data_IF_348908160273
#
_entry.id   IF_348908160273
#
_cell.length_a   1.000
_cell.length_b   1.000
_cell.length_c   1.000
_cell.angle_alpha   90.00
_cell.angle_beta   90.00
_cell.angle_gamma   90.00
#
_symmetry.space_group_name_H-M   'P 1'
#
loop_
_entity.id
_entity.type
_entity.pdbx_description
1 polymer ?
#
# COMPACT_ATOMS: atom_id res chain seq x y z
N UNK A 1 -17.24 5.64 0.83
CA UNK A 1 -17.68 4.58 0.33
C UNK A 1 -17.38 3.40 1.61
N UNK A 2 -18.31 2.99 2.05
CA UNK A 2 -18.09 2.00 3.09
C UNK A 2 -17.73 0.07 1.76
N UNK A 3 -16.89 -0.03 1.74
CA UNK A 3 -15.52 -0.80 1.06
C UNK A 3 -16.30 -2.16 1.38
N UNK A 4 -17.28 -2.30 2.59
CA UNK A 4 -17.48 -3.72 3.27
C UNK A 4 -19.12 -3.76 2.91
N UNK A 5 -19.78 -2.95 2.51
CA UNK A 5 -21.35 -3.12 2.42
C UNK A 5 -21.80 -4.40 1.62
N UNK A 6 -21.06 -4.78 0.90
CA UNK A 6 -21.61 -5.63 -0.64
C UNK A 6 -20.95 -7.04 -0.03
N UNK A 7 -19.48 -6.88 0.38
CA UNK A 7 -18.88 -8.25 0.60
C UNK A 7 -18.54 -9.11 1.48
N UNK A 8 -18.66 -10.52 1.75
CA UNK A 8 -18.54 -11.56 2.27
C UNK A 8 -16.75 -11.43 1.92
N UNK A 9 -16.15 -11.47 3.66
CA UNK A 9 -14.80 -11.89 3.96
C UNK A 9 -14.93 -12.92 4.51
N UNK A 10 -13.68 -13.58 4.27
CA UNK A 10 -13.28 -14.42 5.13
C UNK A 10 -13.63 -15.11 6.63
N UNK A 11 -13.43 -13.93 7.28
CA UNK A 11 -14.16 -13.60 8.90
C UNK A 11 -15.42 -13.94 8.81
N UNK A 12 -16.23 -13.40 8.08
CA UNK A 12 -17.94 -13.75 8.04
C UNK A 12 -18.36 -14.92 7.62
N UNK A 13 -17.31 -16.20 7.63
CA UNK A 13 -17.49 -17.69 7.43
C UNK A 13 -17.90 -18.40 8.54
N UNK A 14 -18.49 -19.07 8.79
CA UNK A 14 -17.98 -20.42 9.83
C UNK A 14 -16.56 -21.14 9.75
N UNK A 15 -16.16 -21.54 10.63
CA UNK A 15 -14.82 -22.30 10.66
C UNK A 15 -14.52 -22.99 9.54
N UNK A 16 -15.53 -24.06 9.28
CA UNK A 16 -15.41 -25.26 8.46
C UNK A 16 -15.49 -24.73 6.72
N UNK A 17 -16.48 -23.37 6.64
CA UNK A 17 -16.14 -22.49 5.33
C UNK A 17 -14.97 -22.23 4.79
N UNK A 18 -14.36 -21.14 6.04
CA UNK A 18 -12.91 -20.72 5.94
C UNK A 18 -11.90 -22.07 5.43
N UNK A 19 -12.05 -23.35 6.28
CA UNK A 19 -11.28 -24.30 6.25
C UNK A 19 -11.38 -24.58 4.71
N UNK A 20 -12.36 -24.72 3.89
CA UNK A 20 -12.91 -25.13 2.89
C UNK A 20 -12.15 -24.13 1.85
N UNK A 21 -12.42 -23.32 1.63
CA UNK A 21 -12.18 -22.10 0.71
C UNK A 21 -10.87 -21.92 0.57
N UNK A 22 -10.13 -22.38 2.13
CA UNK A 22 -8.41 -21.64 1.90
C UNK A 22 -8.20 -23.63 1.53
N UNK A 23 -8.52 -24.44 1.27
CA UNK A 23 -8.16 -25.48 0.60
C UNK A 23 -8.15 -25.44 -0.58
N UNK A 24 -9.39 -25.37 -1.23
CA UNK A 24 -9.97 -25.62 -2.26
C UNK A 24 -10.18 -24.29 -3.01
N UNK A 25 -10.07 -23.12 -2.81
CA UNK A 25 -10.10 -22.20 -3.93
C UNK A 25 -8.59 -21.73 -4.82
N UNK A 26 -8.81 -21.51 -5.65
CA UNK A 26 -7.52 -20.32 -6.27
C UNK A 26 -7.57 -19.13 -5.01
N UNK A 27 -6.12 -19.21 -4.62
CA UNK A 27 -6.08 -17.70 -4.15
C UNK A 27 -4.56 -16.79 -4.89
N UNK A 28 -4.84 -15.56 -4.68
CA UNK A 28 -4.01 -14.86 -5.43
C UNK A 28 -4.14 -13.35 -4.79
N UNK A 29 -2.48 -13.14 -4.59
CA UNK A 29 -2.57 -11.79 -4.45
C UNK A 29 -1.58 -10.47 -5.25
N UNK A 30 -1.57 -9.47 -5.11
CA UNK A 30 -1.36 -8.62 -6.05
C UNK A 30 -0.11 -7.90 -4.90
N UNK A 31 1.02 -7.58 -5.67
CA UNK A 31 1.77 -7.13 -4.83
C UNK A 31 2.37 -5.49 -5.73
N UNK A 32 2.96 -4.57 -4.89
CA UNK A 32 3.73 -3.91 -5.26
C UNK A 32 4.85 -3.42 -4.56
N UNK A 33 5.93 -2.50 -5.30
CA UNK A 33 7.06 -2.00 -4.34
C UNK A 33 6.19 -1.53 -3.32
N UNK A 34 7.17 -1.41 -2.05
CA UNK A 34 6.77 -0.87 -0.79
C UNK A 34 6.91 0.26 -0.65
N UNK A 35 7.84 1.26 -1.40
CA UNK A 35 7.72 2.67 -1.29
C UNK A 35 6.76 3.18 -2.47
N UNK A 36 6.93 2.68 -3.34
CA UNK A 36 6.02 3.23 -4.58
C UNK A 36 4.47 3.35 -3.93
N UNK A 37 3.98 2.14 -3.73
CA UNK A 37 2.63 2.17 -2.65
C UNK A 37 2.72 3.21 -1.78
N UNK A 38 3.79 3.40 -0.51
CA UNK A 38 3.46 4.33 0.26
C UNK A 38 3.35 5.28 -0.38
N UNK A 39 3.89 6.37 -1.48
CA UNK A 39 4.13 7.20 -2.35
C UNK A 39 2.68 7.40 -3.25
N UNK A 40 1.96 6.03 -3.70
CA UNK A 40 0.66 6.15 -4.05
C UNK A 40 -0.08 6.64 -2.85
N UNK A 41 -0.51 6.20 -1.62
CA UNK A 41 -1.03 5.98 -0.78
C UNK A 41 -1.29 7.53 -0.16
N UNK A 42 0.12 8.42 0.25
CA UNK A 42 0.21 9.71 0.27
C UNK A 42 -0.17 10.79 -0.54
N UNK A 43 -0.08 10.35 -1.84
CA UNK A 43 -0.65 11.37 -2.93
C UNK A 43 -1.82 11.80 -3.15
N UNK A 44 -3.06 10.13 -3.28
CA UNK A 44 -4.49 9.98 -2.64
C UNK A 44 -4.71 10.59 -1.48
N UNK A 45 -4.44 9.87 -0.60
CA UNK A 45 -4.96 10.04 0.72
C UNK A 45 -4.69 11.56 1.14
N UNK A 46 -3.61 11.79 1.09
CA UNK A 46 -3.54 13.51 1.79
C UNK A 46 -3.92 14.58 0.62
N UNK A 47 -3.63 14.43 -1.00
CA UNK A 47 -3.89 15.31 -1.84
C UNK A 47 -5.19 15.25 -2.53
N UNK A 48 -6.19 14.12 -1.90
CA UNK A 48 -7.77 14.06 -2.82
C UNK A 48 -8.60 13.95 -2.05
N UNK A 49 -7.99 12.88 -0.69
CA UNK A 49 -9.73 12.36 0.36
C UNK A 49 -10.08 13.14 1.27
N UNK A 50 -10.34 14.43 1.36
CA UNK A 50 -10.57 14.75 2.22
C UNK A 50 -11.33 13.82 3.57
N UNK A 51 -11.62 13.16 3.39
CA UNK A 51 -11.96 12.22 4.98
C UNK A 51 -10.57 11.63 5.75
N UNK A 52 -9.70 11.06 4.98
CA UNK A 52 -8.13 10.69 5.16
C UNK A 52 -7.50 12.02 5.81
N UNK A 53 -7.33 13.57 5.34
CA UNK A 53 -6.75 14.78 5.72
C UNK A 53 -7.28 15.35 6.97
N UNK A 54 -8.88 15.04 7.25
CA UNK A 54 -9.68 15.25 8.14
C UNK A 54 -9.38 14.48 9.69
N UNK A 55 -9.13 13.06 9.11
CA UNK A 55 -8.46 11.71 10.27
C UNK A 55 -6.94 11.92 10.74
N UNK A 56 -6.32 11.25 9.57
CA UNK A 56 -5.37 10.61 9.64
C UNK A 56 -4.42 11.82 9.57
N UNK A 57 -4.82 13.05 8.63
CA UNK A 57 -3.95 14.38 8.43
C UNK A 57 -3.97 15.53 9.30
N UNK A 58 -4.92 15.34 10.01
CA UNK A 58 -4.97 16.16 11.30
C UNK A 58 -4.13 15.63 12.19
N UNK A 59 -3.85 14.19 12.54
CA UNK A 59 -3.65 13.76 13.42
C UNK A 59 -1.71 13.73 13.12
N UNK A 60 -1.75 13.43 12.04
CA UNK A 60 -0.03 13.71 11.79
C UNK A 60 0.44 15.40 12.56
N UNK A 61 -0.08 15.99 11.82
CA UNK A 61 -0.01 17.27 11.98
C UNK A 61 0.11 17.97 13.39
N UNK A 62 -0.95 17.30 14.34
CA UNK A 62 -0.82 17.77 15.92
C UNK A 62 -0.04 16.92 16.23
N UNK A 63 0.27 15.65 15.72
CA UNK A 63 2.00 15.08 16.43
C UNK A 63 2.85 15.12 16.33
N UNK A 64 3.45 16.08 15.04
CA UNK A 64 4.95 16.45 14.94
C UNK A 64 4.74 17.82 14.50
N UNK A 65 3.75 18.79 14.15
CA UNK A 65 4.32 20.49 14.48
C UNK A 65 4.05 20.67 15.50
N UNK A 66 5.17 21.74 15.82
CA UNK A 66 4.62 22.45 17.15
C UNK A 66 3.69 23.43 16.96
N UNK A 67 2.95 23.48 17.70
CA UNK A 67 1.72 24.74 17.91
C UNK A 67 0.62 24.55 16.92
N UNK A 68 0.42 23.27 16.77
CA UNK A 68 -1.00 22.94 15.62
C UNK A 68 -2.07 23.17 16.99
N UNK A 69 -2.83 24.03 16.26
CA UNK A 69 -4.26 24.05 16.54
C UNK A 69 -4.99 22.89 17.57
N UNK A 70 -5.93 22.97 17.91
CA UNK A 70 -6.72 21.38 18.35
C UNK A 70 -7.42 20.93 17.36
N UNK A 71 -7.32 21.42 16.18
CA UNK A 71 -8.20 21.05 14.90
C UNK A 71 -7.39 21.53 13.38
N UNK A 72 -6.47 21.01 13.10
CA UNK A 72 -5.64 21.39 12.23
C UNK A 72 -6.54 20.98 11.30
N UNK A 73 -6.04 21.60 9.71
CA UNK A 73 -7.19 20.99 8.47
C UNK A 73 -6.80 19.58 8.15
N UNK A 74 -5.15 19.49 8.13
CA UNK A 74 -4.89 18.11 7.75
C UNK A 74 -4.11 17.71 5.93
N UNK A 75 -4.31 18.90 5.60
CA UNK A 75 -4.41 18.89 4.16
C UNK A 75 -3.28 19.05 3.40
N UNK A 76 -2.56 19.21 4.05
CA UNK A 76 -1.63 19.87 3.66
C UNK A 76 0.15 19.13 4.63
N UNK A 77 -0.41 17.92 4.84
CA UNK A 77 0.71 16.71 5.47
C UNK A 77 2.26 16.78 3.83
N UNK A 78 3.14 16.66 5.05
CA UNK A 78 4.12 16.51 3.99
C UNK A 78 4.41 14.95 4.13
N UNK A 79 5.07 14.36 2.75
CA UNK A 79 5.32 13.00 2.91
C UNK A 79 7.01 12.65 3.89
N UNK A 80 7.71 13.70 4.22
CA UNK A 80 8.53 13.01 5.34
C UNK A 80 7.56 13.26 7.13
N UNK A 81 6.66 13.59 7.29
CA UNK A 81 5.72 13.44 8.33
C UNK A 81 4.88 12.56 7.98
N UNK A 82 4.56 12.01 6.86
CA UNK A 82 3.73 10.78 6.88
C UNK A 82 4.55 9.32 7.20
N UNK A 83 5.84 9.62 6.32
CA UNK A 83 6.80 8.51 6.82
C UNK A 83 7.06 8.93 8.25
N UNK A 84 7.58 9.65 9.15
CA UNK A 84 7.35 9.57 10.55
C UNK A 84 5.84 9.21 11.52
N UNK A 85 5.09 9.30 10.81
CA UNK A 85 3.70 8.72 11.32
C UNK A 85 3.87 7.10 10.77
N UNK A 86 3.74 6.86 10.18
CA UNK A 86 4.59 5.33 9.62
C UNK A 86 5.72 4.44 10.68
N UNK A 87 6.71 5.24 11.07
CA UNK A 87 7.90 4.94 11.52
C UNK A 87 6.91 4.49 13.11
N UNK A 88 6.58 5.46 14.06
CA UNK A 88 5.97 5.22 14.78
C UNK A 88 4.59 4.46 14.93
N UNK A 89 3.83 4.37 14.11
CA UNK A 89 2.39 3.25 14.34
C UNK A 89 3.04 1.56 14.65
N UNK A 90 1.82 1.01 14.76
CA UNK A 90 2.24 -0.45 15.17
C UNK A 90 1.91 -0.77 13.51
N UNK A 91 2.11 -1.79 12.84
CA UNK A 91 2.17 -2.61 11.34
C UNK A 91 0.53 -3.44 11.63
N UNK A 92 0.41 -3.91 12.84
CA UNK A 92 -0.93 -4.75 12.66
C UNK A 92 -1.71 -3.39 12.68
N UNK A 93 -1.56 -2.52 13.20
CA UNK A 93 -2.98 -1.22 13.43
C UNK A 93 -3.18 -0.43 12.32
N UNK A 94 -1.87 -0.44 11.93
CA UNK A 94 -2.04 0.67 10.41
C UNK A 94 -3.39 0.32 9.27
N UNK A 95 -3.09 1.53 8.68
CA UNK A 95 -4.23 1.46 7.50
C UNK A 95 -3.84 0.56 6.59
N UNK A 96 -5.21 -0.11 6.13
CA UNK A 96 -4.66 -1.09 4.73
C UNK A 96 -4.01 -0.41 3.63
N UNK A 97 -3.43 1.13 3.19
CA UNK A 97 -3.14 1.65 2.24
C UNK A 97 -1.38 1.68 2.48
N UNK A 98 -1.40 1.36 3.72
CA UNK A 98 0.14 1.92 4.09
C UNK A 98 0.61 0.08 4.95
N UNK A 99 -0.20 -0.77 5.49
CA UNK A 99 0.39 -1.42 6.29
C UNK A 99 1.24 -2.04 5.57
N UNK A 100 2.35 -2.86 5.56
CA UNK A 100 3.04 -3.94 4.70
C UNK A 100 2.59 -4.77 4.99
N UNK A 101 2.08 -5.35 3.51
CA UNK A 101 1.60 -7.24 2.50
C UNK A 101 2.25 -7.70 3.67
N UNK A 102 3.24 -8.07 3.29
CA UNK A 102 3.60 -9.18 5.14
C UNK A 102 2.19 -9.28 5.78
N UNK A 103 1.99 -8.16 6.78
CA UNK A 103 1.15 -7.89 7.58
C UNK A 103 -0.31 -7.98 7.32
N UNK A 104 -0.85 -7.18 6.12
CA UNK A 104 -2.13 -7.37 5.51
C UNK A 104 -2.84 -8.68 4.72
N UNK A 105 -1.68 -9.41 4.56
CA UNK A 105 -2.21 -10.30 2.87
C UNK A 105 -1.89 -11.93 3.87
N UNK A 106 -0.67 -11.76 4.93
CA UNK A 106 -0.44 -13.15 5.60
C UNK A 106 0.27 -13.97 4.83
N UNK A 107 1.00 -13.76 3.94
CA UNK A 107 1.50 -15.01 3.02
C UNK A 107 2.07 -16.22 3.47
N UNK A 108 2.87 -16.02 4.97
CA UNK A 108 3.03 -16.94 5.78
C UNK A 108 2.14 -17.80 6.37
N UNK A 109 0.61 -17.60 6.37
CA UNK A 109 -0.67 -18.03 6.88
C UNK A 109 -1.64 -18.84 5.90
N UNK A 110 -1.36 -18.07 4.66
CA UNK A 110 -2.41 -18.26 3.49
C UNK A 110 -1.00 -18.81 2.42
N UNK A 111 -1.49 -19.99 1.96
CA UNK A 111 -0.70 -20.59 0.63
C UNK A 111 -1.18 -20.20 -0.60
N UNK A 112 -0.81 -18.73 -0.74
CA UNK A 112 -1.13 -18.05 -2.26
C UNK A 112 -0.65 -19.07 -3.43
N UNK A 113 -1.68 -19.28 -4.42
CA UNK A 113 -1.52 -19.74 -5.86
C UNK A 113 -1.02 -19.08 -6.66
N UNK A 114 -1.12 -17.93 -6.63
CA UNK A 114 -0.63 -16.83 -7.46
C UNK A 114 0.39 -15.43 -6.77
N UNK A 115 0.79 -15.07 -7.30
CA UNK A 115 1.42 -13.79 -6.65
C UNK A 115 1.96 -12.76 -8.02
N UNK A 116 0.78 -12.05 -8.62
CA UNK A 116 1.05 -11.22 -9.49
C UNK A 116 1.78 -9.42 -8.86
N UNK A 117 2.05 -8.77 -9.81
CA UNK A 117 2.30 -7.65 -9.54
C UNK A 117 2.07 -6.08 -10.08
N UNK A 118 2.09 -5.23 -9.60
CA UNK A 118 1.84 -3.94 -9.86
C UNK A 118 2.55 -3.43 -11.36
N UNK A 119 3.85 -4.03 -11.65
CA UNK A 119 4.31 -3.72 -13.20
C UNK A 119 3.47 -4.19 -14.26
N UNK A 120 3.00 -5.51 -14.32
CA UNK A 120 2.66 -6.45 -14.76
C UNK A 120 0.78 -6.28 -14.66
N UNK A 121 0.42 -5.25 -13.89
CA UNK A 121 -0.99 -5.87 -13.43
C UNK A 121 -2.03 -5.88 -14.26
N UNK A 122 -2.27 -5.62 -15.88
CA UNK A 122 -2.79 -5.82 -16.42
C UNK A 122 -2.96 -7.38 -17.25
N UNK A 123 -1.19 -7.85 -17.40
CA UNK A 123 -1.36 -9.23 -17.80
C UNK A 123 -1.30 -10.24 -16.84
N UNK A 124 -0.87 -9.75 -15.86
CA UNK A 124 -1.20 -10.68 -14.32
C UNK A 124 -2.92 -11.16 -14.21
N UNK A 125 -3.24 -9.78 -14.29
CA UNK A 125 -4.83 -9.89 -14.14
C UNK A 125 -5.42 -10.84 -14.53
N UNK A 126 -5.19 -10.35 -16.42
CA UNK A 126 -5.78 -11.01 -17.23
C UNK A 126 -5.98 -13.22 -17.01
N UNK A 127 -4.28 -12.98 -16.67
CA UNK A 127 -4.20 -14.51 -16.67
C UNK A 127 -4.84 -15.08 -15.12
N UNK A 128 -4.47 -14.54 -14.24
CA UNK A 128 -5.78 -14.83 -13.06
C UNK A 128 -7.37 -15.21 -13.42
N UNK A 129 -7.73 -14.14 -14.51
CA UNK A 129 -9.32 -14.78 -14.66
C UNK A 129 -9.14 -15.52 -16.18
N UNK A 130 -8.34 -15.90 -16.70
CA UNK A 130 -8.06 -17.36 -17.18
C UNK A 130 -8.21 -18.61 -16.21
N UNK A 131 -7.33 -18.58 -15.32
CA UNK A 131 -6.94 -19.69 -14.47
C UNK A 131 -8.42 -20.02 -13.61
N UNK A 132 -9.05 -18.39 -13.26
CA UNK A 132 -10.35 -18.68 -12.68
C UNK A 132 -11.73 -19.40 -13.23
N UNK A 133 -11.11 -19.15 -14.41
CA UNK A 133 -12.29 -19.91 -15.33
C UNK A 133 -13.48 -18.68 -15.91
N UNK A 134 -13.37 -17.31 -15.75
CA UNK A 134 -14.20 -16.15 -15.59
C UNK A 134 -14.69 -15.71 -16.83
N UNK A 135 -16.04 -16.07 -16.79
CA UNK A 135 -16.77 -15.69 -18.06
C UNK A 135 -16.34 -14.88 -19.35
N UNK A 136 -15.90 -15.13 -20.66
CA UNK A 136 -15.41 -14.23 -21.56
C UNK A 136 -15.42 -12.69 -21.42
N UNK A 137 -16.22 -12.53 -21.35
CA UNK A 137 -16.97 -10.94 -21.51
C UNK A 137 -16.12 -10.10 -19.91
N UNK A 138 -15.72 -10.51 -18.51
CA UNK A 138 -14.98 -10.46 -17.99
C UNK A 138 -13.76 -9.89 -18.40
N UNK A 139 -13.23 -9.08 -17.89
CA UNK A 139 -11.98 -8.27 -18.68
C UNK A 139 -11.43 -7.76 -17.42
N UNK A 140 -10.20 -6.92 -17.37
CA UNK A 140 -9.56 -6.82 -16.69
C UNK A 140 -9.46 -5.05 -17.16
N UNK A 141 -10.19 -4.12 -16.04
CA UNK A 141 -10.28 -2.79 -17.07
C UNK A 141 -9.13 -2.11 -17.46
N UNK A 142 -9.56 -0.92 -18.28
CA UNK A 142 -8.42 -0.30 -19.01
C UNK A 142 -8.12 0.55 -17.75
N UNK A 143 -6.90 0.99 -17.93
CA UNK A 143 -6.36 2.48 -17.54
C UNK A 143 -7.06 3.68 -17.62
N UNK A 144 -7.70 4.33 -16.61
CA UNK A 144 -8.66 5.78 -16.76
C UNK A 144 -6.96 6.66 -17.48
N UNK A 145 -7.75 7.21 -18.32
CA UNK A 145 -6.75 8.26 -18.89
C UNK A 145 -6.20 9.75 -18.15
N UNK A 146 -6.85 10.23 -16.80
CA UNK A 146 -6.69 10.68 -15.65
C UNK A 146 -5.75 10.29 -14.50
N UNK A 147 -5.76 8.47 -14.78
CA UNK A 147 -4.89 8.36 -13.96
C UNK A 147 -3.22 8.87 -14.16
N UNK A 148 -2.74 9.24 -12.88
CA UNK A 148 -1.17 9.52 -13.06
C UNK A 148 -0.74 8.79 -12.31
N UNK A 149 0.04 7.25 -12.46
CA UNK A 149 0.71 6.43 -11.09
C UNK A 149 2.26 7.33 -10.95
N UNK A 150 2.70 6.84 -9.58
CA UNK A 150 3.78 7.94 -9.25
C UNK A 150 4.76 7.05 -10.40
N UNK A 151 6.01 7.93 -10.58
CA UNK A 151 6.53 7.44 -11.95
C UNK A 151 7.90 7.38 -10.77
N UNK A 152 9.10 6.47 -11.29
CA UNK A 152 10.43 6.55 -10.73
C UNK A 152 11.13 7.93 -10.38
N UNK A 153 11.16 8.22 -10.95
CA UNK A 153 11.37 9.79 -10.95
C UNK A 153 10.97 10.59 -9.73
N UNK A 154 9.55 10.64 -9.57
CA UNK A 154 8.87 11.51 -8.33
C UNK A 154 9.00 10.43 -7.12
N UNK A 155 9.14 9.00 -7.45
CA UNK A 155 9.48 8.40 -6.52
C UNK A 155 11.26 8.62 -5.53
N UNK A 156 12.11 8.60 -6.38
CA UNK A 156 13.29 9.31 -6.47
C UNK A 156 13.26 10.33 -5.37
N UNK A 157 13.02 11.55 -6.46
CA UNK A 157 12.22 13.10 -5.74
C UNK A 157 12.11 12.95 -4.23
N UNK A 158 10.85 11.66 -4.01
CA UNK A 158 9.83 12.30 -2.64
C UNK A 158 11.44 11.87 -1.32
N UNK A 159 12.13 10.22 -1.88
CA UNK A 159 12.78 9.77 -0.95
C UNK A 159 14.10 10.57 -0.84
N UNK A 160 14.73 11.29 -1.89
CA UNK A 160 16.18 12.31 -1.64
C UNK A 160 15.21 13.57 -1.08
N UNK A 161 14.25 13.62 -0.74
CA UNK A 161 13.92 14.89 -0.08
C UNK A 161 13.44 14.19 1.94
N UNK A 162 13.52 13.06 1.56
CA UNK A 162 13.52 12.84 3.07
C UNK A 162 14.36 12.56 3.71
N UNK A 163 14.88 13.28 5.69
CA UNK A 163 15.74 12.89 6.06
C UNK A 163 15.96 11.48 6.05
N UNK A 164 17.41 11.08 5.95
CA UNK A 164 18.26 9.91 5.70
C UNK A 164 17.79 8.78 6.85
N UNK A 165 17.82 9.69 7.93
CA UNK A 165 17.47 8.61 9.00
C UNK A 165 16.01 8.17 9.44
N UNK A 166 15.21 9.27 8.76
CA UNK A 166 13.71 8.67 8.60
C UNK A 166 13.58 7.59 7.49
N UNK A 167 14.09 7.33 6.75
CA UNK A 167 14.08 6.44 5.27
C UNK A 167 15.03 5.23 6.03
N UNK A 168 15.87 5.14 7.07
CA UNK A 168 16.81 4.16 8.08
C UNK A 168 15.74 3.66 8.99
N UNK A 169 14.65 3.96 9.64
CA UNK A 169 14.03 3.61 10.66
C UNK A 169 12.61 3.29 9.58
N UNK A 170 12.05 3.75 8.81
CA UNK A 170 10.93 3.44 7.82
C UNK A 170 11.51 1.60 6.96
N UNK A 171 12.57 1.72 6.51
CA UNK A 171 12.81 0.68 5.59
C UNK A 171 12.58 -0.67 6.20
N UNK A 172 13.07 -0.58 7.70
CA UNK A 172 12.82 -1.89 8.46
C UNK A 172 11.18 -2.48 8.36
N UNK A 173 10.82 -1.65 8.48
CA UNK A 173 9.23 -1.72 8.47
C UNK A 173 8.80 -2.74 7.60
N UNK A 174 9.20 -2.38 6.31
CA UNK A 174 8.53 -3.03 5.34
C UNK A 174 9.43 -4.10 4.64
N UNK A 175 10.42 -4.79 5.26
CA UNK A 175 11.84 -5.51 5.09
C UNK A 175 11.30 -6.48 4.67
N UNK A 176 10.44 -7.19 5.31
CA UNK A 176 9.78 -8.67 4.25
C UNK A 176 8.80 -8.29 3.39
N UNK A 177 8.47 -7.22 2.74
CA UNK A 177 7.51 -6.90 1.54
C UNK A 177 8.79 -7.10 0.27
N UNK A 178 9.94 -6.55 0.93
CA UNK A 178 11.41 -6.26 -0.14
C UNK A 178 11.52 -7.71 -0.50
N UNK A 179 12.16 -8.33 0.50
CA UNK A 179 12.43 -10.03 0.59
C UNK A 179 11.82 -10.71 0.32
N UNK A 180 10.13 -10.71 0.26
CA UNK A 180 9.60 -12.07 -0.29
C UNK A 180 9.07 -11.31 -1.57
N UNK A 181 8.84 -10.67 -1.93
CA UNK A 181 8.15 -10.38 -3.34
C UNK A 181 9.45 -9.80 -4.10
N UNK A 182 10.47 -9.88 -3.66
CA UNK A 182 11.50 -9.19 -4.68
C UNK A 182 12.14 -8.17 -5.27
N UNK A 183 11.17 -7.32 -4.34
CA UNK A 183 11.42 -5.92 -5.05
C UNK A 183 13.21 -5.37 -3.75
N UNK A 184 13.88 -4.46 -5.15
CA UNK A 184 15.17 -3.91 -4.97
C UNK A 184 14.98 -3.20 -3.95
N UNK A 185 15.77 -3.13 -2.59
CA UNK A 185 15.61 -1.57 -1.68
C UNK A 185 16.57 0.10 -2.49
N UNK A 186 15.66 1.00 -2.19
CA UNK A 186 15.91 1.82 -2.79
C UNK A 186 17.10 2.52 -3.06
N UNK A 187 17.78 3.15 -4.19
CA UNK A 187 19.12 3.90 -3.95
C UNK A 187 18.60 5.23 -3.55
N UNK A 188 19.02 5.62 -2.00
CA UNK A 188 19.05 6.68 -1.36
C UNK A 188 20.51 6.76 -0.93
N UNK A 189 21.54 6.44 -1.82
CA UNK A 189 23.01 7.05 -1.32
C UNK A 189 23.06 8.57 -1.49
N UNK A 190 23.70 9.29 -1.01
CA UNK A 190 23.90 10.53 -1.45
C UNK A 190 24.55 10.64 -2.83
N UNK A 191 25.34 10.30 -3.65
CA UNK A 191 25.44 9.96 -5.18
C UNK A 191 24.07 9.84 -5.58
N UNK A 192 22.92 8.99 -5.67
CA UNK A 192 21.67 8.78 -6.05
C UNK A 192 21.25 9.99 -5.88
N UNK A 193 21.09 10.77 -4.93
CA UNK A 193 19.87 12.02 -4.64
C UNK A 193 20.75 13.33 -5.00
N UNK A 194 22.13 13.23 -5.54
CA UNK A 194 22.50 14.63 -5.95
C UNK A 194 22.75 14.93 -7.38
N UNK A 195 22.22 13.65 -8.37
CA UNK A 195 22.11 13.61 -9.82
C UNK A 195 20.63 14.24 -10.18
#
# INVERSE_FOLDING_TARGET
MDHRSDLVFLADLRPDEIRYRLQHYFKFLFVRDPLERLLSAYRNKFGEIREYQQRYGAEIVRRYRAGAGPSPAGDDVTFPEFLRYLVDEDPERMNEHWMPVYHLCQPCAVRYDFVGSYERLEADANQVLEWVRAPPHVRFPARQAWYRPASPESLHYHLCSAPRALLQDVLPKYILDFSLFAYPLPNVTRESCHK
#
